data_IF_366038941739
#
_entry.id   IF_366038941739
#
_cell.length_a   1.000
_cell.length_b   1.000
_cell.length_c   1.000
_cell.angle_alpha   90.00
_cell.angle_beta   90.00
_cell.angle_gamma   90.00
#
_symmetry.space_group_name_H-M   'P 1'
#
loop_
_entity.id
_entity.type
_entity.pdbx_description
1 polymer ?
#
# COMPACT_ATOMS: atom_id res chain seq x y z
N UNK A 1 10.80 -39.36 16.11
CA UNK A 1 10.29 -38.07 15.37
C UNK A 1 10.32 -38.27 13.85
N UNK A 2 8.94 -37.92 13.25
CA UNK A 2 9.02 -38.68 11.87
C UNK A 2 9.66 -37.29 11.02
N UNK A 3 10.40 -37.58 10.06
CA UNK A 3 11.38 -36.54 9.26
C UNK A 3 10.44 -35.70 9.10
N UNK A 4 9.12 -35.79 8.00
CA UNK A 4 8.88 -35.56 7.15
C UNK A 4 7.79 -34.44 8.35
N UNK A 5 7.20 -34.76 9.33
CA UNK A 5 6.55 -33.87 10.31
C UNK A 5 7.16 -32.92 10.49
N UNK A 6 8.54 -33.14 11.28
CA UNK A 6 9.50 -31.96 11.52
C UNK A 6 9.52 -30.78 10.70
N UNK A 7 9.97 -31.26 9.43
CA UNK A 7 9.92 -30.54 8.11
C UNK A 7 8.61 -29.69 7.83
N UNK A 8 7.83 -29.83 8.01
CA UNK A 8 6.32 -29.42 7.54
C UNK A 8 6.03 -28.25 8.96
N UNK A 9 6.37 -28.77 9.43
CA UNK A 9 6.28 -27.89 11.46
C UNK A 9 7.46 -26.61 11.43
N UNK A 10 8.92 -26.63 10.51
CA UNK A 10 9.49 -26.11 10.63
C UNK A 10 9.52 -24.86 9.27
N UNK A 11 8.79 -25.93 8.48
CA UNK A 11 8.04 -24.79 7.12
C UNK A 11 6.88 -24.01 7.37
N UNK A 12 5.65 -24.37 8.13
CA UNK A 12 4.86 -23.75 8.27
C UNK A 12 4.96 -22.55 9.48
N UNK A 13 6.20 -22.75 10.63
CA UNK A 13 6.51 -21.90 11.68
C UNK A 13 7.52 -20.71 10.73
N UNK A 14 8.31 -20.99 9.82
CA UNK A 14 8.78 -19.96 9.34
C UNK A 14 7.69 -19.37 8.09
N UNK A 15 6.95 -20.11 7.55
CA UNK A 15 5.49 -18.68 6.69
C UNK A 15 5.00 -18.23 7.70
N UNK A 16 4.32 -18.72 8.70
CA UNK A 16 4.14 -17.75 10.06
C UNK A 16 4.55 -16.46 10.53
N UNK A 17 5.99 -16.92 10.29
CA UNK A 17 7.10 -15.67 10.81
C UNK A 17 6.93 -14.79 9.71
N UNK A 18 7.04 -15.25 8.19
CA UNK A 18 6.97 -13.68 7.79
C UNK A 18 5.74 -13.47 7.21
N UNK A 19 4.47 -13.83 7.11
CA UNK A 19 2.97 -13.57 7.15
C UNK A 19 3.62 -12.12 8.22
N UNK A 20 3.29 -12.88 9.80
CA UNK A 20 3.31 -12.02 10.37
C UNK A 20 4.42 -10.31 10.54
N UNK A 21 5.62 -10.73 10.28
CA UNK A 21 6.03 -9.63 9.41
C UNK A 21 5.70 -9.02 8.59
N UNK A 22 5.13 -9.66 7.03
CA UNK A 22 4.22 -8.28 5.96
C UNK A 22 2.93 -7.88 6.77
N UNK A 23 2.32 -8.50 8.05
CA UNK A 23 1.05 -7.76 8.34
C UNK A 23 1.70 -6.53 9.03
N UNK A 24 2.70 -7.20 10.35
CA UNK A 24 3.40 -5.52 10.29
C UNK A 24 3.74 -4.25 9.78
N UNK A 25 4.06 -4.88 8.53
CA UNK A 25 4.45 -3.87 7.56
C UNK A 25 3.76 -3.03 7.23
N UNK A 26 2.62 -4.11 6.70
CA UNK A 26 1.47 -3.14 6.27
C UNK A 26 0.41 -3.05 7.28
N UNK A 27 0.39 -2.97 8.55
CA UNK A 27 -0.15 -2.19 9.62
C UNK A 27 0.32 -0.51 10.08
N UNK A 28 1.70 -0.57 9.91
CA UNK A 28 2.90 0.58 10.01
C UNK A 28 2.65 1.36 8.85
N UNK A 29 2.41 1.05 7.35
CA UNK A 29 1.62 1.57 6.25
C UNK A 29 0.45 2.25 6.42
N UNK A 30 -0.40 1.43 6.96
CA UNK A 30 -1.74 2.08 7.31
C UNK A 30 -1.97 3.02 8.16
N UNK A 31 -0.92 3.05 9.51
CA UNK A 31 -1.30 4.20 10.05
C UNK A 31 -0.23 5.40 9.57
N UNK A 32 0.95 5.29 8.54
CA UNK A 32 1.71 6.26 8.14
C UNK A 32 0.77 7.00 7.42
N UNK A 33 0.00 6.56 6.81
CA UNK A 33 -1.05 6.89 5.94
C UNK A 33 -2.07 7.66 6.61
N UNK A 34 -3.16 6.98 7.83
CA UNK A 34 -3.70 7.71 8.23
C UNK A 34 -3.36 8.97 9.01
N UNK A 35 -1.77 8.74 9.58
CA UNK A 35 -1.40 10.22 10.32
C UNK A 35 -1.06 11.51 9.10
N UNK A 36 -0.76 10.75 7.51
CA UNK A 36 0.05 12.09 6.55
C UNK A 36 -1.72 12.68 6.08
N UNK A 37 -2.25 11.90 6.04
CA UNK A 37 -3.85 12.41 5.53
C UNK A 37 -4.87 13.03 6.33
N UNK A 38 -4.71 12.76 7.68
CA UNK A 38 -5.21 13.32 8.99
C UNK A 38 -5.34 15.19 8.65
N UNK A 39 -6.46 15.38 8.41
CA UNK A 39 -6.19 16.90 8.20
C UNK A 39 -6.63 17.34 6.53
N UNK A 40 -6.54 16.57 5.56
CA UNK A 40 -5.76 17.08 4.39
C UNK A 40 -7.18 16.82 3.69
N UNK A 41 -7.88 18.27 2.76
CA UNK A 41 -8.87 18.29 2.50
C UNK A 41 -8.79 17.90 1.03
N UNK A 42 -7.98 17.11 0.24
CA UNK A 42 -7.88 17.14 -0.89
C UNK A 42 -8.44 15.61 -1.72
N UNK A 43 -8.71 14.76 -1.13
CA UNK A 43 -9.61 13.41 -1.20
C UNK A 43 -10.28 12.89 -0.37
N UNK A 44 -11.36 12.40 -0.27
CA UNK A 44 -12.06 11.50 0.59
C UNK A 44 -11.61 9.90 0.35
N UNK A 45 -11.23 9.52 -1.28
CA UNK A 45 -10.73 8.58 -1.61
C UNK A 45 -9.01 7.92 -1.49
N UNK A 46 -8.14 8.89 -1.17
CA UNK A 46 -6.94 9.04 -0.40
C UNK A 46 -6.31 7.94 0.74
N UNK A 47 -7.11 7.97 1.67
CA UNK A 47 -6.71 6.58 2.59
C UNK A 47 -7.16 5.06 1.75
N UNK A 48 -7.87 5.03 0.91
CA UNK A 48 -8.31 4.19 -0.04
C UNK A 48 -7.68 3.74 -1.22
N UNK A 49 -6.93 4.25 -1.74
CA UNK A 49 -5.95 4.85 -3.03
C UNK A 49 -4.66 4.06 -1.86
N UNK A 50 -4.29 4.89 -0.92
CA UNK A 50 -3.12 4.55 0.14
C UNK A 50 -3.17 3.01 0.56
N UNK A 51 -4.16 2.26 0.46
CA UNK A 51 -4.15 0.63 1.24
C UNK A 51 -4.21 -0.04 0.12
N UNK A 52 -4.79 0.23 -1.27
CA UNK A 52 -4.17 -0.62 -2.38
C UNK A 52 -3.16 -0.40 -3.01
N UNK A 53 -2.54 0.90 -2.96
CA UNK A 53 -0.70 0.50 -3.03
C UNK A 53 -0.08 -0.18 -2.20
N UNK A 54 -0.54 -0.08 -1.08
CA UNK A 54 0.44 -0.60 0.26
C UNK A 54 0.28 -2.21 -0.16
N UNK A 55 -1.39 -2.92 -0.12
CA UNK A 55 -1.82 -4.51 -0.65
C UNK A 55 -1.64 -4.82 -1.72
N UNK A 56 -1.48 -4.37 -3.15
CA UNK A 56 -0.81 -4.73 -4.42
C UNK A 56 -0.05 -3.96 -4.92
N UNK A 57 0.57 -3.38 -4.38
CA UNK A 57 1.85 -2.67 -4.82
C UNK A 57 1.82 -1.73 -6.04
N UNK A 58 2.98 -0.81 -6.18
CA UNK A 58 2.45 -0.12 -7.50
C UNK A 58 1.28 0.06 -8.90
N UNK A 59 0.57 1.09 -8.40
CA UNK A 59 -0.41 1.09 -9.76
C UNK A 59 -0.20 2.30 -10.60
N UNK A 60 -0.87 2.03 -11.97
CA UNK A 60 -0.80 3.62 -12.56
C UNK A 60 -2.05 4.08 -12.44
N UNK A 61 -1.87 5.39 -12.37
CA UNK A 61 -3.78 6.16 -12.64
C UNK A 61 -4.68 5.71 -13.25
N UNK A 62 -4.36 4.47 -14.35
CA UNK A 62 -5.69 4.15 -14.66
C UNK A 62 -6.04 2.87 -14.43
N UNK A 63 -5.34 2.20 -13.57
CA UNK A 63 -5.37 0.96 -12.08
C UNK A 63 -6.43 1.21 -11.16
N UNK A 64 -5.33 2.56 -10.39
CA UNK A 64 -6.32 3.13 -9.31
C UNK A 64 -7.30 4.07 -9.78
N UNK A 65 -7.96 3.94 -10.81
CA UNK A 65 -9.28 4.51 -11.64
C UNK A 65 -10.03 3.33 -11.40
N UNK A 66 -9.52 2.24 -11.80
CA UNK A 66 -10.57 1.12 -11.90
C UNK A 66 -10.58 0.45 -10.78
N UNK A 67 -9.68 0.30 -10.09
CA UNK A 67 -9.55 -0.09 -8.79
C UNK A 67 -10.35 0.47 -7.58
N UNK A 68 -11.00 1.59 -7.34
CA UNK A 68 -11.44 2.62 -6.87
C UNK A 68 -13.00 2.79 -7.43
N UNK A 69 -13.19 2.47 -9.02
CA UNK A 69 -14.47 2.98 -9.70
C UNK A 69 -14.72 4.16 -9.66
N UNK A 70 -13.66 5.03 -10.31
CA UNK A 70 -13.69 6.65 -9.74
C UNK A 70 -12.87 7.02 -11.51
N UNK A 71 -13.41 8.02 -11.99
CA UNK A 71 -13.19 8.65 -13.76
C UNK A 71 -11.44 9.18 -13.23
N UNK A 72 -11.21 9.51 -14.61
CA UNK A 72 -9.76 9.53 -14.68
C UNK A 72 -9.39 10.54 -13.87
N UNK A 73 -9.95 11.99 -13.97
CA UNK A 73 -9.78 13.07 -12.97
C UNK A 73 -9.63 12.84 -11.96
N UNK A 74 -10.22 11.96 -10.91
CA UNK A 74 -10.71 11.67 -9.42
C UNK A 74 -9.26 10.85 -9.28
N UNK A 75 -8.96 9.56 -10.06
CA UNK A 75 -7.76 9.23 -9.80
C UNK A 75 -6.59 10.62 -9.87
N UNK A 76 -6.25 10.91 -10.88
CA UNK A 76 -5.25 11.85 -11.03
C UNK A 76 -5.17 12.96 -10.17
N UNK A 77 -6.38 12.97 -9.42
CA UNK A 77 -6.55 14.37 -7.75
C UNK A 77 -6.14 13.48 -7.00
N UNK A 78 -6.49 12.35 -6.63
CA UNK A 78 -6.12 11.54 -5.73
C UNK A 78 -4.55 11.11 -5.61
N UNK A 79 -3.98 10.41 -6.63
CA UNK A 79 -2.55 11.05 -7.00
C UNK A 79 -1.62 12.02 -6.48
N UNK A 80 -2.10 13.03 -6.80
CA UNK A 80 -1.98 14.16 -6.81
C UNK A 80 -1.62 14.41 -4.62
N UNK A 81 -2.91 14.14 -4.08
CA UNK A 81 -2.82 14.26 -2.69
C UNK A 81 -2.15 12.98 -1.97
N UNK A 82 -1.86 12.18 -2.60
CA UNK A 82 -0.69 11.22 -2.06
C UNK A 82 0.40 11.65 -2.16
N UNK A 83 0.91 12.39 -3.02
CA UNK A 83 2.03 13.14 -3.12
C UNK A 83 2.23 14.23 -2.94
N UNK A 84 1.26 15.14 -2.46
CA UNK A 84 1.33 16.22 -1.45
C UNK A 84 1.68 15.42 -0.01
N UNK A 85 0.93 14.50 0.19
CA UNK A 85 0.93 13.76 1.63
C UNK A 85 2.46 12.90 1.79
N UNK A 86 3.69 13.28 0.84
CA UNK A 86 4.59 12.77 0.87
C UNK A 86 4.49 10.74 0.82
N UNK A 87 3.23 10.40 0.33
CA UNK A 87 3.22 9.14 0.43
C UNK A 87 3.57 8.42 -0.86
N UNK A 88 3.96 8.91 -1.82
CA UNK A 88 3.95 8.41 -2.98
C UNK A 88 4.95 9.34 -3.74
N UNK A 89 5.91 8.74 -4.45
CA UNK A 89 6.86 9.67 -5.21
C UNK A 89 6.03 10.49 -6.43
N UNK A 90 6.86 12.00 -6.99
CA UNK A 90 6.12 12.71 -7.81
C UNK A 90 6.24 11.92 -8.89
N UNK A 91 4.88 11.89 -9.57
CA UNK A 91 5.10 10.36 -10.71
C UNK A 91 5.19 10.84 -12.25
N UNK A 92 5.87 10.64 -12.52
CA UNK A 92 5.87 10.57 -14.50
C UNK A 92 4.76 10.34 -14.79
N UNK A 93 3.84 10.75 -15.62
CA UNK A 93 2.45 10.73 -16.22
C UNK A 93 2.13 8.96 -16.11
N UNK A 94 3.15 8.46 -16.75
CA UNK A 94 2.78 7.28 -17.01
C UNK A 94 3.16 5.42 -16.14
N UNK A 95 4.08 6.48 -15.26
CA UNK A 95 4.95 5.37 -14.35
C UNK A 95 3.56 4.68 -13.07
N UNK A 96 4.08 3.89 -12.49
CA UNK A 96 3.30 3.42 -11.40
C UNK A 96 3.28 4.49 -10.12
N UNK A 97 2.42 4.55 -9.22
CA UNK A 97 2.44 5.19 -8.27
C UNK A 97 3.51 4.20 -7.36
N UNK A 98 4.65 4.96 -6.84
CA UNK A 98 5.53 3.99 -6.15
C UNK A 98 5.43 4.30 -4.35
N UNK A 99 4.89 3.46 -3.87
CA UNK A 99 4.74 4.09 -2.22
C UNK A 99 6.01 4.21 -1.51
N UNK A 100 6.26 5.44 -0.85
CA UNK A 100 6.64 5.47 0.05
C UNK A 100 6.75 5.43 1.59
N UNK A 101 7.58 4.39 2.24
CA UNK A 101 7.39 3.65 3.33
C UNK A 101 8.36 4.46 4.33
N UNK A 102 8.24 5.05 5.29
CA UNK A 102 8.79 5.62 6.30
C UNK A 102 9.99 4.96 6.30
N UNK A 103 11.28 5.39 6.59
CA UNK A 103 12.13 4.84 6.97
C UNK A 103 12.89 4.43 8.58
N UNK A 104 12.89 3.32 8.49
CA UNK A 104 12.92 2.55 9.85
C UNK A 104 14.10 3.64 11.03
#
# INVERSE_FOLDING_TARGET
EDPIAALLGAAASSAGRWVQQDLNVLHKGLEHGQERLSGRYASSRAPDAWGLLLGLGPLTRAELARALDVTARTASQIALALVEAKLVAPPAPERPLQPVMPRR
#
